data_IF_126913990676
#
_entry.id   IF_126913990676
#
_cell.length_a   1.000
_cell.length_b   1.000
_cell.length_c   1.000
_cell.angle_alpha   90.00
_cell.angle_beta   90.00
_cell.angle_gamma   90.00
#
_symmetry.space_group_name_H-M   'P 1'
#
loop_
_entity.id
_entity.type
_entity.pdbx_description
1 polymer ?
#
# COMPACT_ATOMS: atom_id res chain seq x y z
N UNK A 1 3.52 -34.88 14.83
CA UNK A 1 3.61 -33.43 14.64
C UNK A 1 3.59 -32.77 15.61
N UNK A 2 4.99 -31.90 15.72
CA UNK A 2 4.87 -30.74 17.02
C UNK A 2 4.29 -29.13 15.95
N UNK A 3 4.02 -28.86 16.63
CA UNK A 3 2.85 -27.73 16.71
C UNK A 3 4.01 -26.78 16.67
N UNK A 4 4.48 -25.99 15.87
CA UNK A 4 5.78 -24.79 16.29
C UNK A 4 4.71 -23.61 16.56
N UNK A 5 4.76 -23.39 17.71
CA UNK A 5 4.82 -21.72 18.36
C UNK A 5 5.95 -20.41 17.90
N UNK A 6 5.63 -19.71 17.96
CA UNK A 6 7.07 -18.57 17.70
C UNK A 6 6.25 -17.56 17.82
N UNK A 7 7.21 -16.67 18.42
CA UNK A 7 6.89 -15.25 18.93
C UNK A 7 8.30 -14.49 19.14
N UNK A 8 8.14 -13.57 18.39
CA UNK A 8 9.30 -12.22 18.31
C UNK A 8 9.39 -11.22 17.63
N UNK A 9 9.61 -9.53 18.48
CA UNK A 9 10.31 -8.69 18.97
C UNK A 9 10.96 -8.09 17.55
N UNK A 10 10.23 -7.33 16.33
CA UNK A 10 10.59 -7.39 15.20
C UNK A 10 11.02 -6.04 15.28
N UNK A 11 12.47 -5.36 14.70
CA UNK A 11 12.38 -3.71 14.35
C UNK A 11 11.89 -3.86 13.05
N UNK A 12 11.45 -3.36 12.16
CA UNK A 12 11.45 -3.42 11.29
C UNK A 12 11.08 -1.76 10.53
N UNK A 13 12.01 -1.52 9.20
CA UNK A 13 11.82 -0.21 8.79
C UNK A 13 10.54 -0.64 7.54
N UNK A 14 9.70 -0.21 8.04
CA UNK A 14 7.89 -0.38 7.52
C UNK A 14 8.55 -0.10 5.56
N UNK A 15 8.65 0.82 5.73
CA UNK A 15 8.54 1.77 4.01
C UNK A 15 9.46 1.85 3.93
N UNK A 16 9.72 2.65 2.55
CA UNK A 16 10.39 3.61 1.71
C UNK A 16 10.54 4.64 2.67
N UNK A 17 11.77 5.40 2.76
CA UNK A 17 12.09 6.60 2.94
C UNK A 17 11.60 8.09 2.05
N UNK A 18 10.65 8.57 2.71
CA UNK A 18 9.39 9.39 1.77
C UNK A 18 9.55 10.94 2.95
N UNK A 19 9.33 12.02 1.47
CA UNK A 19 9.59 13.29 2.09
C UNK A 19 8.11 13.55 3.28
N UNK A 20 7.30 12.58 3.13
CA UNK A 20 6.45 12.70 4.11
C UNK A 20 6.71 12.60 5.65
N UNK A 21 7.13 11.13 5.61
CA UNK A 21 7.25 10.35 7.27
C UNK A 21 8.45 10.11 7.28
N UNK A 22 10.02 10.44 6.66
CA UNK A 22 11.30 10.61 6.31
C UNK A 22 11.44 8.84 6.77
N UNK A 23 11.68 8.21 7.82
CA UNK A 23 12.01 6.83 7.89
C UNK A 23 10.68 6.11 8.87
N UNK A 24 9.86 5.78 8.12
CA UNK A 24 9.08 4.54 9.65
C UNK A 24 9.44 3.88 9.69
N UNK A 25 9.53 3.26 11.17
CA UNK A 25 10.16 2.86 12.06
C UNK A 25 8.55 2.12 12.69
N UNK A 26 8.72 0.53 12.43
CA UNK A 26 7.85 -0.31 12.65
C UNK A 26 8.55 -1.14 14.15
N UNK A 27 7.94 -1.12 15.01
CA UNK A 27 8.41 -1.91 16.37
C UNK A 27 7.22 -2.50 17.01
N UNK A 28 7.25 -4.02 17.36
CA UNK A 28 6.51 -4.58 17.54
C UNK A 28 6.53 -6.27 17.54
N UNK A 29 5.79 -7.04 18.65
CA UNK A 29 5.65 -8.17 18.56
C UNK A 29 4.73 -8.53 17.35
N UNK A 30 5.83 -10.08 16.64
CA UNK A 30 4.99 -11.25 15.88
C UNK A 30 4.89 -12.27 16.65
N UNK A 31 3.43 -13.00 16.77
CA UNK A 31 2.83 -14.23 17.54
C UNK A 31 2.72 -15.21 16.00
N UNK A 32 3.22 -16.65 15.81
CA UNK A 32 2.53 -16.91 14.97
C UNK A 32 2.47 -18.60 15.75
N UNK A 33 1.64 -19.47 15.03
CA UNK A 33 1.47 -20.86 15.34
C UNK A 33 0.85 -22.13 13.87
N UNK A 34 1.95 -22.78 13.99
CA UNK A 34 1.56 -23.72 12.52
C UNK A 34 0.67 -24.94 13.62
N UNK A 35 -0.21 -25.06 13.01
CA UNK A 35 -1.51 -26.10 13.17
C UNK A 35 -1.19 -27.30 12.14
N UNK A 36 -1.81 -28.46 12.02
CA UNK A 36 -1.55 -29.41 11.45
C UNK A 36 -2.22 -29.16 10.21
N UNK A 37 -3.32 -28.53 9.91
CA UNK A 37 -3.89 -28.23 9.35
C UNK A 37 -4.31 -26.58 8.78
N UNK A 38 -3.23 -25.81 9.02
CA UNK A 38 -3.19 -24.36 9.18
C UNK A 38 -1.94 -23.84 9.61
N UNK A 39 -2.41 -21.92 9.72
CA UNK A 39 -1.03 -21.67 10.47
C UNK A 39 -2.14 -20.47 11.14
N UNK A 40 -1.65 -19.56 12.26
CA UNK A 40 -2.30 -18.96 13.18
C UNK A 40 -1.25 -17.77 12.98
N UNK A 41 -1.74 -16.03 12.43
CA UNK A 41 -0.52 -15.29 13.10
C UNK A 41 -1.41 -13.94 13.55
N UNK A 42 -0.05 -13.31 14.66
CA UNK A 42 -0.76 -12.01 14.95
C UNK A 42 0.67 -11.64 14.96
N UNK A 43 0.74 -9.75 13.64
CA UNK A 43 1.34 -8.84 13.91
C UNK A 43 0.66 -7.86 14.99
N UNK A 44 1.85 -7.12 15.83
CA UNK A 44 1.28 -5.48 16.17
C UNK A 44 2.41 -5.22 16.12
N UNK A 45 2.36 -3.73 15.26
CA UNK A 45 3.19 -2.37 15.61
C UNK A 45 2.91 -1.32 15.92
N UNK A 46 3.57 -0.90 16.34
CA UNK A 46 3.88 0.65 16.60
C UNK A 46 4.65 0.83 15.47
N UNK A 47 4.17 2.53 14.80
CA UNK A 47 4.77 2.96 13.69
C UNK A 47 5.35 4.22 14.12
N UNK A 48 6.54 4.61 13.85
CA UNK A 48 7.29 5.82 14.10
C UNK A 48 7.90 6.53 13.08
N UNK A 49 7.30 7.83 12.89
CA UNK A 49 7.76 8.79 11.85
C UNK A 49 8.80 9.73 12.03
N UNK A 50 9.83 9.69 11.45
CA UNK A 50 10.88 10.12 12.13
C UNK A 50 11.02 11.58 11.47
N UNK A 51 10.57 11.55 10.69
CA UNK A 51 10.75 13.14 9.68
C UNK A 51 10.54 14.28 10.28
N UNK A 52 10.20 14.64 11.70
CA UNK A 52 10.38 15.50 12.94
C UNK A 52 10.84 15.24 13.66
N UNK A 53 11.64 14.12 14.01
CA UNK A 53 12.34 13.59 15.33
C UNK A 53 11.25 12.95 16.09
N UNK A 54 12.06 13.01 17.36
CA UNK A 54 10.94 12.06 18.29
C UNK A 54 10.60 12.77 19.34
N UNK A 55 9.30 13.46 18.40
CA UNK A 55 8.51 14.01 18.95
C UNK A 55 7.00 12.97 19.14
N UNK A 56 6.70 13.07 20.80
CA UNK A 56 5.27 12.13 20.52
C UNK A 56 3.57 12.81 19.86
N UNK A 57 3.21 12.82 19.00
CA UNK A 57 1.83 13.14 18.79
C UNK A 57 1.18 12.40 17.69
N UNK A 58 -0.07 12.91 17.48
CA UNK A 58 -0.80 11.98 15.98
C UNK A 58 -0.10 11.97 14.66
N UNK A 59 0.60 13.00 14.49
CA UNK A 59 1.27 12.89 13.09
C UNK A 59 2.30 12.11 13.27
N UNK A 60 2.70 11.84 14.32
CA UNK A 60 4.59 11.05 14.34
C UNK A 60 4.52 9.63 14.21
N UNK A 61 3.37 9.06 14.80
CA UNK A 61 2.66 7.86 15.63
C UNK A 61 1.86 7.42 14.98
N UNK A 62 1.79 6.02 14.39
CA UNK A 62 0.85 5.18 14.08
C UNK A 62 1.02 3.66 13.95
N UNK A 63 -0.09 2.96 14.09
CA UNK A 63 -0.22 1.88 14.29
C UNK A 63 -0.73 0.85 13.22
N UNK A 64 -0.45 -0.85 13.20
CA UNK A 64 -0.54 -1.48 12.13
C UNK A 64 -0.88 -3.19 13.14
N UNK A 65 -1.75 -3.44 13.32
CA UNK A 65 -2.23 -4.70 13.92
C UNK A 65 -3.40 -5.59 12.97
N UNK A 66 -2.73 -6.65 12.73
CA UNK A 66 -2.89 -7.44 11.78
C UNK A 66 -3.27 -9.28 12.47
N UNK A 67 -4.13 -10.00 12.11
CA UNK A 67 -4.53 -10.82 12.60
C UNK A 67 -5.02 -11.62 11.54
N UNK A 68 -4.50 -13.20 11.29
CA UNK A 68 -4.79 -13.84 10.36
C UNK A 68 -4.85 -15.55 10.86
N UNK A 69 -6.09 -16.14 10.37
CA UNK A 69 -5.73 -17.85 9.98
C UNK A 69 -5.79 -17.98 8.81
N UNK A 70 -4.95 -19.06 8.36
CA UNK A 70 -4.60 -19.76 7.39
C UNK A 70 -5.16 -20.81 7.42
N UNK A 71 -5.98 -21.63 6.64
CA UNK A 71 -6.29 -23.41 6.54
C UNK A 71 -5.65 -23.79 5.26
N UNK A 72 -4.79 -24.86 5.65
CA UNK A 72 -3.92 -25.49 4.40
C UNK A 72 -2.67 -24.94 4.39
N UNK A 73 -1.87 -25.71 3.71
CA UNK A 73 -0.64 -25.20 3.07
C UNK A 73 0.04 -24.68 2.11
N UNK A 74 -0.44 -25.69 0.90
CA UNK A 74 0.06 -25.47 -0.55
C UNK A 74 -1.00 -24.76 -0.90
N UNK A 75 -2.27 -25.20 -0.83
CA UNK A 75 -4.15 -24.71 -1.34
C UNK A 75 -4.59 -24.56 0.09
N UNK A 76 -4.97 -23.46 -0.21
CA UNK A 76 -6.56 -22.86 1.30
C UNK A 76 -6.85 -22.09 0.91
N UNK A 77 -7.07 -21.47 2.28
CA UNK A 77 -7.83 -20.49 2.69
C UNK A 77 -7.11 -19.60 3.72
N UNK A 78 -7.13 -17.77 3.19
CA UNK A 78 -6.62 -17.30 4.65
C UNK A 78 -8.45 -16.42 5.01
N UNK A 79 -8.04 -16.08 6.16
CA UNK A 79 -9.03 -14.80 6.16
C UNK A 79 -8.30 -14.02 7.50
N UNK A 80 -8.43 -13.03 7.60
CA UNK A 80 -8.07 -12.04 8.47
C UNK A 80 -8.56 -10.22 8.40
N UNK A 81 -8.13 -9.93 9.69
CA UNK A 81 -8.39 -8.40 9.66
C UNK A 81 -7.32 -7.55 10.15
N UNK A 82 -7.08 -6.26 9.67
CA UNK A 82 -6.21 -5.47 10.31
C UNK A 82 -6.87 -3.86 10.88
N UNK A 83 -6.43 -3.93 11.64
CA UNK A 83 -6.39 -2.22 11.72
C UNK A 83 -5.24 -1.43 11.80
N UNK A 84 -5.33 -0.09 11.27
CA UNK A 84 -4.09 0.64 11.03
C UNK A 84 -4.22 1.77 10.77
N UNK A 85 -2.92 2.33 11.10
CA UNK A 85 -2.67 4.22 10.78
C UNK A 85 -1.61 4.59 10.37
N UNK A 86 -1.44 4.34 8.66
CA UNK A 86 -0.64 4.43 8.16
C UNK A 86 -0.80 5.54 7.01
N UNK A 87 0.52 6.17 6.56
CA UNK A 87 0.50 6.47 5.33
C UNK A 87 0.44 5.64 4.19
N UNK A 88 -0.35 5.89 2.91
CA UNK A 88 0.18 5.47 1.82
C UNK A 88 0.59 5.90 0.87
N UNK A 89 0.99 5.20 -0.26
CA UNK A 89 1.15 6.23 -1.82
C UNK A 89 -0.01 6.20 -2.27
N UNK A 90 -0.16 7.12 -2.95
CA UNK A 90 -1.33 7.24 -3.71
C UNK A 90 -1.17 6.17 -5.15
N UNK A 91 -0.01 6.05 -5.71
CA UNK A 91 0.30 4.98 -6.39
C UNK A 91 1.38 4.35 -5.83
N UNK A 92 1.82 2.77 -6.02
CA UNK A 92 2.31 2.00 -6.07
C UNK A 92 3.01 1.37 -7.18
N UNK A 93 2.20 1.17 -8.08
CA UNK A 93 2.59 0.09 -9.19
C UNK A 93 3.74 0.70 -10.58
N UNK A 94 3.92 2.26 -10.24
CA UNK A 94 5.20 2.66 -11.34
C UNK A 94 6.04 2.40 -11.28
N UNK A 95 6.60 3.03 -9.74
CA UNK A 95 8.10 3.14 -9.11
C UNK A 95 7.94 1.68 -7.92
N UNK A 96 9.16 1.00 -7.97
CA UNK A 96 9.42 0.33 -6.75
C UNK A 96 9.53 0.54 -5.59
N UNK A 97 9.49 0.18 -4.25
CA UNK A 97 9.86 1.09 -2.63
C UNK A 97 11.02 1.80 -2.81
N UNK A 98 11.89 0.17 -3.26
CA UNK A 98 13.90 0.94 -3.23
C UNK A 98 14.43 1.70 -4.13
N UNK A 99 13.26 1.85 -5.48
CA UNK A 99 13.85 3.44 -6.71
C UNK A 99 13.61 4.36 -5.22
N UNK A 100 12.46 4.47 -4.68
CA UNK A 100 11.51 5.75 -4.03
C UNK A 100 12.60 6.12 -3.17
N UNK A 101 12.71 5.29 -2.12
CA UNK A 101 13.93 5.47 -1.18
C UNK A 101 15.04 5.91 -1.26
N UNK A 102 15.55 5.25 -1.95
CA UNK A 102 17.19 5.92 -2.59
C UNK A 102 17.21 6.91 -3.94
N UNK A 103 16.10 7.27 -4.51
CA UNK A 103 15.95 8.47 -5.06
C UNK A 103 15.46 9.81 -3.87
N UNK A 104 14.61 9.64 -2.65
CA UNK A 104 14.62 10.17 -2.31
C UNK A 104 15.70 10.71 -1.09
N UNK A 105 16.28 9.47 -0.26
CA UNK A 105 17.56 9.61 0.87
C UNK A 105 18.82 10.26 0.03
N UNK A 106 18.60 9.58 -1.02
CA UNK A 106 20.33 9.80 -2.14
C UNK A 106 20.26 11.39 -2.60
N UNK A 107 18.90 11.45 -3.55
CA UNK A 107 19.03 12.76 -4.49
C UNK A 107 17.76 13.60 -4.10
N UNK A 108 17.34 13.68 -3.00
CA UNK A 108 15.85 14.93 -2.16
C UNK A 108 14.89 14.62 -3.79
N UNK A 109 14.76 13.57 -4.10
CA UNK A 109 13.52 13.39 -4.93
C UNK A 109 12.82 12.32 -4.32
N UNK A 110 11.47 12.62 -4.10
CA UNK A 110 10.15 11.83 -4.41
C UNK A 110 9.56 11.83 -4.98
N UNK A 111 8.95 11.17 -5.76
CA UNK A 111 8.03 11.00 -7.16
C UNK A 111 6.44 10.94 -6.48
N UNK A 112 6.50 10.11 -5.42
CA UNK A 112 5.15 9.70 -5.05
C UNK A 112 4.38 11.04 -4.31
N UNK A 113 2.74 10.74 -4.16
CA UNK A 113 1.99 11.63 -3.16
C UNK A 113 1.46 10.75 -2.41
N UNK A 114 1.25 10.90 -1.19
CA UNK A 114 0.99 10.54 -0.30
C UNK A 114 -0.62 10.96 0.89
N UNK A 115 -1.08 10.18 1.26
CA UNK A 115 -2.54 10.09 2.20
C UNK A 115 -2.10 9.78 3.70
N UNK A 116 -3.08 9.28 4.20
CA UNK A 116 -3.26 8.82 5.78
C UNK A 116 -4.40 8.31 5.29
N UNK A 117 -4.28 6.43 6.02
CA UNK A 117 -5.34 5.78 5.99
C UNK A 117 -5.48 5.36 7.28
N UNK A 118 -6.70 5.44 7.94
CA UNK A 118 -6.70 5.08 9.49
C UNK A 118 -7.99 4.37 9.28
N UNK A 119 -7.92 2.77 9.86
CA UNK A 119 -9.27 1.93 9.58
C UNK A 119 -9.00 0.92 9.89
N UNK A 120 -10.44 0.13 9.85
CA UNK A 120 -9.97 -1.61 9.58
C UNK A 120 -10.74 -1.80 8.50
N UNK A 121 -9.71 -3.02 8.05
CA UNK A 121 -10.27 -4.24 7.27
C UNK A 121 -10.28 -5.42 7.47
N UNK A 122 -10.83 -6.20 6.47
CA UNK A 122 -10.91 -7.48 6.79
C UNK A 122 -11.03 -8.25 5.68
N UNK A 123 -10.80 -9.34 5.18
CA UNK A 123 -10.53 -10.37 4.19
C UNK A 123 -10.20 -11.61 4.41
N UNK A 124 -10.87 -11.55 2.94
CA UNK A 124 -10.57 -13.66 2.71
C UNK A 124 -9.92 -13.67 1.11
N UNK A 125 -9.31 -14.57 1.78
CA UNK A 125 -8.25 -15.17 0.40
C UNK A 125 -8.16 -16.79 -0.38
N UNK A 126 -8.21 -17.20 -1.38
CA UNK A 126 -8.32 -17.96 -2.00
C UNK A 126 -6.79 -18.25 -2.66
N UNK A 127 -6.18 -18.93 -1.91
CA UNK A 127 -4.59 -19.32 -2.73
C UNK A 127 -4.25 -20.67 -3.25
N UNK A 128 -2.96 -20.56 -3.74
CA UNK A 128 -2.65 -21.89 -4.26
C UNK A 128 -1.18 -21.85 -4.70
N UNK A 129 0.13 -22.25 -3.43
CA UNK A 129 1.18 -21.69 -3.50
C UNK A 129 1.52 -20.13 -3.69
N UNK A 130 2.86 -19.45 -4.31
CA UNK A 130 2.65 -18.73 -4.43
C UNK A 130 2.29 -18.43 -6.25
N UNK A 131 1.29 -19.04 -6.54
CA UNK A 131 1.30 -19.11 -8.10
C UNK A 131 -0.25 -18.30 -7.96
N UNK A 132 -0.87 -18.53 -7.37
CA UNK A 132 -2.54 -17.96 -7.42
C UNK A 132 -3.02 -17.09 -5.99
N UNK A 133 -3.20 -15.95 -6.00
CA UNK A 133 -3.87 -15.53 -4.97
C UNK A 133 -5.24 -14.63 -4.87
N UNK A 134 -6.31 -15.35 -4.85
CA UNK A 134 -7.71 -14.28 -4.94
C UNK A 134 -8.22 -13.63 -3.62
N UNK A 135 -8.07 -12.18 -2.88
CA UNK A 135 -8.36 -11.61 -1.80
C UNK A 135 -9.45 -10.67 -2.30
N UNK A 136 -10.71 -10.94 -1.42
CA UNK A 136 -11.67 -10.01 -1.49
C UNK A 136 -11.75 -9.40 -0.21
N UNK A 137 -11.52 -8.31 0.38
CA UNK A 137 -11.91 -7.35 1.58
C UNK A 137 -12.93 -6.17 1.43
N UNK A 138 -13.47 -5.82 2.41
CA UNK A 138 -14.09 -5.18 2.85
C UNK A 138 -13.66 -4.33 4.23
N UNK A 139 -13.25 -3.26 3.96
CA UNK A 139 -12.40 -2.01 4.62
C UNK A 139 -13.30 -0.83 5.08
N UNK A 140 -13.53 0.02 6.45
CA UNK A 140 -14.08 1.21 6.85
C UNK A 140 -12.31 1.66 7.06
N UNK A 141 -12.79 2.92 6.70
CA UNK A 141 -11.51 3.87 6.45
C UNK A 141 -11.55 5.20 6.16
N UNK A 142 -10.82 5.99 7.24
CA UNK A 142 -11.02 7.45 6.81
C UNK A 142 -9.34 8.08 6.34
N UNK A 143 -9.52 8.75 5.55
CA UNK A 143 -8.61 9.08 4.51
C UNK A 143 -8.43 10.36 5.28
N UNK A 144 -7.36 11.03 5.28
CA UNK A 144 -6.85 12.34 5.58
C UNK A 144 -5.51 12.58 4.57
N UNK A 145 -5.26 13.78 4.62
CA UNK A 145 -4.22 14.73 4.05
C UNK A 145 -2.85 14.75 5.08
N UNK A 146 -1.97 14.97 3.95
CA UNK A 146 -0.67 14.56 4.48
C UNK A 146 0.29 15.60 4.15
N UNK A 147 1.06 16.25 5.12
CA UNK A 147 1.95 17.65 4.33
C UNK A 147 3.19 17.00 4.53
N UNK A 148 3.95 17.66 3.53
CA UNK A 148 5.36 17.28 3.39
C UNK A 148 6.06 18.31 4.21
N UNK A 149 6.90 17.15 5.03
CA UNK A 149 8.07 17.60 6.29
C UNK A 149 9.12 17.44 5.10
N UNK A 150 10.37 18.12 6.25
CA UNK A 150 11.98 18.19 5.25
C UNK A 150 12.75 17.14 6.33
N UNK A 151 12.18 15.93 5.66
CA UNK A 151 13.19 15.00 6.43
C UNK A 151 14.90 14.99 5.85
N UNK A 152 16.30 14.41 6.31
CA UNK A 152 17.38 14.72 5.70
C UNK A 152 17.12 13.58 4.95
N UNK A 153 18.66 14.45 4.13
CA UNK A 153 19.02 13.72 2.69
C UNK A 153 20.45 13.66 2.72
N UNK A 154 21.43 12.78 1.90
CA UNK A 154 22.55 13.06 1.66
C UNK A 154 22.90 14.33 0.91
N UNK A 155 21.97 14.18 -0.42
CA UNK A 155 22.63 14.91 -0.94
C UNK A 155 21.69 15.98 -0.48
N UNK A 156 21.91 17.25 -1.42
CA UNK A 156 20.66 18.46 -1.56
C UNK A 156 19.76 18.82 -0.82
N UNK A 157 20.56 18.38 0.37
CA UNK A 157 19.37 18.65 1.78
C UNK A 157 19.20 20.02 1.83
N UNK A 158 19.57 21.06 1.66
CA UNK A 158 19.02 22.61 1.36
C UNK A 158 18.27 23.08 0.58
N UNK A 159 17.72 21.87 -0.49
CA UNK A 159 16.55 22.19 -1.12
C UNK A 159 15.29 21.94 -0.87
N UNK A 160 13.93 22.55 -1.30
CA UNK A 160 12.62 22.73 -0.56
C UNK A 160 12.28 21.37 -1.30
N UNK A 161 11.46 20.84 -0.61
CA UNK A 161 10.63 19.44 -1.18
C UNK A 161 9.80 19.80 -1.50
N UNK A 162 8.75 19.10 -2.53
CA UNK A 162 7.92 19.14 -3.86
C UNK A 162 6.69 18.72 -2.68
N UNK A 163 5.79 19.57 -2.51
CA UNK A 163 4.95 19.77 -1.91
C UNK A 163 4.10 18.35 -1.68
N UNK A 164 3.50 17.65 -0.71
CA UNK A 164 2.49 16.63 -1.08
C UNK A 164 1.25 17.84 -1.83
N UNK A 165 0.28 17.26 -2.18
CA UNK A 165 -1.14 17.81 -3.50
C UNK A 165 -1.95 17.66 -1.47
N UNK A 166 -2.62 18.10 -1.75
CA UNK A 166 -4.27 18.60 -0.85
C UNK A 166 -4.68 16.47 -1.19
N UNK A 167 -5.06 16.03 -0.56
CA UNK A 167 -6.02 14.59 -0.71
C UNK A 167 -7.48 15.17 -0.15
N UNK A 168 -8.31 14.51 -1.28
CA UNK A 168 -9.45 14.35 -0.58
C UNK A 168 -9.61 13.82 1.23
N UNK A 169 -10.51 14.01 1.61
CA UNK A 169 -10.70 13.73 3.18
C UNK A 169 -11.88 13.02 3.31
N UNK A 170 -12.12 12.16 4.17
CA UNK A 170 -13.21 11.66 4.65
C UNK A 170 -12.86 10.11 5.09
N UNK A 171 -14.43 9.48 4.97
CA UNK A 171 -14.72 8.48 5.58
C UNK A 171 -15.42 7.71 4.32
N UNK A 172 -14.76 6.38 4.23
CA UNK A 172 -14.92 5.74 3.31
C UNK A 172 -15.31 4.09 3.86
N UNK A 173 -16.11 3.04 2.70
CA UNK A 173 -16.13 1.78 3.08
C UNK A 173 -16.17 1.77 1.88
N UNK A 174 -15.12 0.36 1.38
CA UNK A 174 -14.33 0.13 -0.09
C UNK A 174 -14.40 -1.35 0.07
N UNK A 175 -15.10 -1.80 -0.70
CA UNK A 175 -14.58 -3.12 -0.92
C UNK A 175 -13.85 -3.33 -2.36
N UNK A 176 -13.22 -4.38 -2.00
CA UNK A 176 -12.14 -4.56 -2.97
C UNK A 176 -11.97 -5.93 -3.36
N UNK A 177 -11.31 -6.44 -4.82
CA UNK A 177 -10.72 -8.09 -5.15
C UNK A 177 -9.80 -7.50 -5.57
N UNK A 178 -8.31 -7.91 -5.28
CA UNK A 178 -7.59 -8.82 -5.98
C UNK A 178 -7.33 -10.20 -6.31
N UNK A 179 -6.48 -10.26 -8.08
CA UNK A 179 -6.43 -11.41 -8.20
C UNK A 179 -4.76 -11.17 -8.69
N UNK A 180 -4.30 -12.23 -8.10
CA UNK A 180 -3.13 -12.08 -8.33
C UNK A 180 -2.49 -13.60 -9.30
N UNK A 181 -1.97 -13.38 -9.99
CA UNK A 181 -1.69 -14.95 -10.68
C UNK A 181 0.45 -14.89 -11.24
N UNK A 182 1.12 -15.32 -10.90
CA UNK A 182 2.24 -15.42 -10.94
C UNK A 182 3.01 -17.28 -11.15
N UNK A 183 3.45 -16.59 -12.56
CA UNK A 183 4.24 -18.08 -12.60
C UNK A 183 5.80 -18.30 -13.28
N UNK A 184 6.07 -16.56 -12.59
CA UNK A 184 7.61 -16.37 -13.37
C UNK A 184 8.76 -17.54 -12.48
N UNK A 185 9.74 -17.80 -13.11
CA UNK A 185 10.65 -18.73 -12.64
C UNK A 185 11.55 -17.82 -11.56
N UNK A 186 11.59 -16.80 -11.23
CA UNK A 186 12.06 -16.61 -10.43
C UNK A 186 11.58 -14.02 -10.17
N UNK A 187 11.11 -14.30 -9.06
CA UNK A 187 11.10 -13.04 -8.66
C UNK A 187 11.61 -11.37 -9.03
N UNK A 188 12.94 -11.40 -8.49
CA UNK A 188 13.91 -10.74 -8.70
C UNK A 188 14.39 -10.80 -10.33
N UNK A 189 14.33 -11.57 -11.10
CA UNK A 189 15.09 -11.66 -12.48
C UNK A 189 14.39 -12.82 -12.75
N UNK A 190 13.03 -12.73 -13.23
CA UNK A 190 12.51 -13.25 -14.24
C UNK A 190 12.79 -13.41 -15.41
N UNK A 191 13.18 -14.71 -15.78
CA UNK A 191 13.23 -14.72 -17.62
C UNK A 191 12.31 -15.66 -18.13
N UNK A 192 11.45 -16.60 -17.46
CA UNK A 192 10.06 -17.24 -18.35
C UNK A 192 8.92 -16.76 -17.21
N UNK A 193 7.41 -16.93 -17.84
CA UNK A 193 6.10 -16.95 -17.05
C UNK A 193 5.44 -15.52 -17.10
N UNK A 194 4.49 -15.56 -16.42
CA UNK A 194 3.57 -14.70 -16.51
C UNK A 194 2.95 -14.20 -15.07
N UNK A 195 3.10 -12.99 -15.37
CA UNK A 195 2.23 -12.51 -13.88
C UNK A 195 1.36 -11.09 -13.97
N UNK A 196 0.18 -11.71 -13.62
CA UNK A 196 -0.92 -10.99 -14.03
C UNK A 196 -1.68 -10.70 -12.25
N UNK A 197 -2.09 -9.50 -12.34
CA UNK A 197 -2.43 -8.51 -11.16
C UNK A 197 -3.92 -8.03 -11.58
N UNK A 198 -4.89 -8.38 -10.75
CA UNK A 198 -5.74 -7.26 -11.86
C UNK A 198 -6.92 -7.23 -10.04
N UNK A 199 -6.94 -5.09 -10.05
CA UNK A 199 -7.38 -4.83 -8.90
C UNK A 199 -8.28 -4.24 -9.12
N UNK A 200 -9.51 -4.68 -8.42
CA UNK A 200 -10.79 -3.81 -8.28
C UNK A 200 -11.47 -3.41 -7.32
N UNK A 201 -11.83 -2.22 -7.65
CA UNK A 201 -12.10 -1.64 -6.05
C UNK A 201 -13.34 -0.81 -6.29
N UNK A 202 -14.37 -0.96 -5.51
CA UNK A 202 -15.85 -0.02 -5.59
C UNK A 202 -15.81 0.57 -4.07
N UNK A 203 -15.94 1.79 -3.62
CA UNK A 203 -15.93 2.83 -2.84
C UNK A 203 -16.90 3.77 -2.89
N UNK A 204 -17.59 4.00 -1.90
CA UNK A 204 -18.59 4.67 -0.90
C UNK A 204 -18.08 5.39 0.31
N UNK A 205 -18.40 6.86 0.26
CA UNK A 205 -18.30 7.43 1.16
C UNK A 205 -18.48 8.93 1.61
N UNK A 206 -18.47 9.66 2.72
CA UNK A 206 -18.77 10.90 2.71
C UNK A 206 -17.52 11.75 2.60
N UNK A 207 -17.28 12.66 1.22
CA UNK A 207 -16.00 13.18 0.83
C UNK A 207 -16.27 14.75 1.32
N UNK A 208 -15.22 15.60 1.66
CA UNK A 208 -14.39 16.69 1.92
C UNK A 208 -13.13 17.15 0.43
N UNK A 209 -13.92 17.34 -0.73
CA UNK A 209 -12.58 17.81 -1.20
C UNK A 209 -12.10 19.35 -1.49
N UNK A 210 -10.95 19.22 -1.51
CA UNK A 210 -10.14 20.66 -1.76
C UNK A 210 -10.20 21.37 -3.03
N UNK A 211 -10.88 22.16 -2.91
CA UNK A 211 -11.09 22.85 -4.89
C UNK A 211 -9.95 24.48 -4.24
N UNK A 212 -8.37 24.29 -4.50
CA UNK A 212 -7.76 25.26 -4.81
C UNK A 212 -8.57 26.18 -5.47
N UNK A 213 -8.22 27.61 -4.90
CA UNK A 213 -8.36 28.48 -5.49
C UNK A 213 -8.16 29.21 -6.80
N UNK A 214 -9.40 29.54 -7.93
CA UNK A 214 -9.22 30.08 -8.90
C UNK A 214 -8.40 31.52 -8.47
N UNK A 215 -7.80 32.22 -9.63
CA UNK A 215 -7.21 33.21 -9.20
C UNK A 215 -8.19 33.85 -8.72
N UNK A 216 -7.60 35.06 -7.61
CA UNK A 216 -8.70 36.30 -6.96
C UNK A 216 -10.08 35.31 -6.07
N UNK A 217 -9.82 34.58 -6.08
CA UNK A 217 -11.18 33.55 -5.26
C UNK A 217 -10.41 32.79 -3.71
N UNK A 218 -11.10 32.44 -2.48
CA UNK A 218 -10.56 31.48 -1.92
C UNK A 218 -10.62 30.22 -1.92
N UNK A 219 -9.73 29.30 -1.65
CA UNK A 219 -9.72 28.10 -1.35
C UNK A 219 -11.37 27.59 -0.65
N UNK A 220 -12.02 26.51 -0.68
CA UNK A 220 -13.33 26.19 -0.70
C UNK A 220 -12.92 24.48 -0.65
N UNK A 221 -13.85 24.07 0.48
CA UNK A 221 -13.65 22.68 0.73
C UNK A 221 -15.24 22.21 0.35
N UNK A 222 -15.23 21.68 -0.05
CA UNK A 222 -16.64 20.70 -0.99
C UNK A 222 -17.08 19.54 0.15
N UNK A 223 -17.74 19.81 0.56
CA UNK A 223 -18.29 18.52 1.47
C UNK A 223 -19.39 17.75 0.12
N UNK A 224 -19.51 16.26 0.16
CA UNK A 224 -20.80 15.47 -0.69
C UNK A 224 -20.08 14.07 0.00
N UNK A 225 -21.39 13.33 -0.96
CA UNK A 225 -20.99 11.75 -1.13
C UNK A 225 -20.26 11.56 -2.07
N UNK A 226 -19.72 10.22 -2.03
CA UNK A 226 -19.06 10.04 -3.41
C UNK A 226 -18.97 8.65 -3.68
N UNK A 227 -19.53 7.57 -4.83
CA UNK A 227 -19.29 6.04 -5.26
C UNK A 227 -18.61 6.19 -6.17
N UNK A 228 -17.46 5.04 -6.43
CA UNK A 228 -17.05 5.16 -7.82
C UNK A 228 -16.37 3.19 -7.83
N UNK A 229 -16.21 3.18 -8.76
CA UNK A 229 -15.61 1.98 -9.19
C UNK A 229 -13.84 2.34 -10.07
N UNK A 230 -13.16 1.27 -9.89
CA UNK A 230 -11.95 1.16 -10.48
C UNK A 230 -11.96 0.37 -10.66
N UNK A 231 -10.53 -0.01 -11.80
CA UNK A 231 -9.80 -1.44 -12.00
C UNK A 231 -8.51 -1.03 -12.37
N UNK A 232 -7.68 -1.49 -12.03
CA UNK A 232 -6.00 -1.93 -12.75
C UNK A 232 -5.94 -3.14 -13.15
N UNK A 233 -5.39 -3.13 -13.90
CA UNK A 233 -5.05 -4.38 -14.48
C UNK A 233 -3.04 -4.45 -14.70
N UNK A 234 -2.11 -5.39 -14.47
CA UNK A 234 -0.69 -5.50 -15.11
C UNK A 234 -0.69 -6.61 -15.26
N UNK A 235 -0.56 -7.10 -16.44
CA UNK A 235 -0.18 -8.35 -17.13
C UNK A 235 1.71 -7.94 -17.88
N UNK A 236 2.27 -9.10 -17.61
CA UNK A 236 3.41 -8.89 -17.63
C UNK A 236 3.69 -10.60 -18.62
N UNK A 237 4.31 -10.32 -19.13
CA UNK A 237 5.20 -11.75 -19.59
C UNK A 237 6.23 -11.50 -20.18
N UNK A 238 7.20 -12.83 -19.54
CA UNK A 238 8.62 -13.37 -20.00
C UNK A 238 8.88 -14.15 -20.52
N UNK A 239 9.95 -13.92 -21.47
CA UNK A 239 9.83 -15.17 -22.76
C UNK A 239 11.42 -15.21 -23.07
N UNK A 240 12.39 -16.10 -22.71
CA UNK A 240 13.60 -16.59 -23.37
C UNK A 240 13.74 -17.47 -24.64
N UNK A 241 13.43 -16.64 -25.62
CA UNK A 241 13.55 -17.53 -26.75
C UNK A 241 14.84 -18.13 -26.95
N UNK A 242 16.09 -17.58 -26.60
CA UNK A 242 17.66 -18.38 -26.44
C UNK A 242 18.29 -17.56 -25.23
N UNK A 243 19.74 -18.27 -25.01
CA UNK A 243 20.28 -18.49 -23.94
C UNK A 243 20.77 -16.87 -24.03
N UNK A 244 21.36 -16.00 -24.85
CA UNK A 244 21.32 -14.83 -25.09
C UNK A 244 20.44 -13.60 -25.96
N UNK A 245 18.92 -14.06 -25.71
CA UNK A 245 18.22 -13.03 -26.09
C UNK A 245 16.74 -13.37 -25.02
N UNK A 246 15.95 -12.29 -24.42
CA UNK A 246 15.29 -11.88 -23.46
C UNK A 246 13.95 -11.60 -24.42
N UNK A 247 12.64 -11.89 -24.26
CA UNK A 247 11.86 -10.52 -24.31
C UNK A 247 10.92 -10.56 -23.27
N UNK A 248 10.70 -9.02 -22.37
CA UNK A 248 9.84 -8.81 -21.63
C UNK A 248 8.49 -7.92 -22.31
N UNK A 249 7.43 -8.35 -21.90
CA UNK A 249 6.41 -7.65 -22.32
C UNK A 249 5.17 -7.13 -21.21
N UNK A 250 5.19 -5.81 -20.77
CA UNK A 250 4.18 -5.53 -19.64
C UNK A 250 3.35 -4.53 -20.78
N UNK A 251 1.84 -5.11 -20.16
CA UNK A 251 0.89 -4.25 -20.47
C UNK A 251 0.12 -3.64 -18.85
N UNK A 252 -0.39 -2.23 -18.81
CA UNK A 252 -0.90 -1.76 -17.59
C UNK A 252 -2.05 -1.22 -18.41
N UNK A 253 -3.77 -1.53 -17.74
CA UNK A 253 -4.47 -0.76 -18.02
C UNK A 253 -5.47 -0.64 -17.19
N UNK A 254 -5.79 0.76 -16.65
CA UNK A 254 -6.37 0.61 -15.58
C UNK A 254 -7.27 2.33 -15.72
N UNK A 255 -8.51 2.41 -14.77
CA UNK A 255 -9.30 3.06 -14.92
C UNK A 255 -10.47 3.54 -14.16
N UNK A 256 -11.10 4.43 -14.19
CA UNK A 256 -12.41 4.49 -13.50
C UNK A 256 -13.24 3.96 -14.71
N UNK A 257 -14.37 3.18 -13.74
CA UNK A 257 -15.22 2.59 -15.04
C UNK A 257 -16.41 3.21 -14.26
N UNK A 258 -17.01 3.72 -13.65
CA UNK A 258 -18.28 4.39 -12.86
C UNK A 258 -18.54 5.16 -11.67
N UNK A 259 -19.59 5.34 -11.73
CA UNK A 259 -20.39 6.38 -9.83
C UNK A 259 -19.63 7.88 -10.54
N UNK A 260 -19.07 8.53 -8.97
CA UNK A 260 -18.87 9.67 -9.41
C UNK A 260 -17.48 9.91 -9.92
N UNK A 261 -16.37 11.15 -9.44
CA UNK A 261 -15.62 11.29 -9.27
C UNK A 261 -14.45 10.40 -8.59
N UNK A 262 -13.72 10.01 -8.97
CA UNK A 262 -12.49 9.09 -8.46
C UNK A 262 -11.81 10.17 -7.43
N UNK A 263 -11.91 10.19 -6.10
CA UNK A 263 -11.04 10.52 -4.62
C UNK A 263 -9.23 10.55 -5.35
N UNK A 264 -8.85 11.85 -5.26
CA UNK A 264 -7.23 11.76 -5.11
C UNK A 264 -7.09 10.94 -5.63
N UNK A 265 -6.94 9.71 -4.14
CA UNK A 265 -5.90 8.91 -3.53
C UNK A 265 -6.44 7.58 -4.79
N UNK A 266 -7.38 8.00 -5.55
CA UNK A 266 -7.71 6.80 -6.45
C UNK A 266 -7.40 7.38 -7.79
N UNK A 267 -7.00 7.92 -7.94
CA UNK A 267 -6.51 9.04 -9.39
C UNK A 267 -5.25 8.19 -9.89
N UNK A 268 -5.34 7.94 -11.47
CA UNK A 268 -4.20 7.25 -11.67
C UNK A 268 -2.69 8.73 -12.45
#
# INVERSE_FOLDING_TARGET
WRQRAWSDLRLVSARTYNRVEGLPLLLGPTFGRDLGWGRLSLDAHGVWRTAQGFTWNSDNVGHSIKAEVQVGTSHGVRVGGQQSDLVEPVESWHLSDEEVGLATVLLHRDFRDYYNEHGGRVYASLFRGTVFDLTVSYADQRWGDRRTRDPWTIFRNTQQWRANPFMDEGTFHVLSSELRYDTRNDDGNPREGWYILADYEYGTGAISRYAPAAFGTRSETRDGETTYDRLLVDVRRYNRPSPSTQLNMRLVAGGWLSGDDLPMQRRF
#
